data_IF_923296675862
#
_entry.id   IF_923296675862
#
_cell.length_a   1.000
_cell.length_b   1.000
_cell.length_c   1.000
_cell.angle_alpha   90.00
_cell.angle_beta   90.00
_cell.angle_gamma   90.00
#
_symmetry.space_group_name_H-M   'P 1'
#
loop_
_entity.id
_entity.type
_entity.pdbx_description
1 polymer ?
#
# COMPACT_ATOMS: atom_id res chain seq x y z
N UNK A 1 1.87 13.54 -5.80
CA UNK A 1 0.24 13.01 -6.00
C UNK A 1 -0.06 12.60 -7.57
N UNK A 2 -1.08 11.59 -7.38
CA UNK A 2 -1.43 11.32 -8.93
C UNK A 2 -2.33 12.35 -9.72
N UNK A 3 -2.30 12.72 -10.12
CA UNK A 3 -3.06 14.23 -10.70
C UNK A 3 -3.86 13.59 -11.98
N UNK A 4 -3.44 12.96 -13.00
CA UNK A 4 -4.49 12.16 -13.66
C UNK A 4 -3.77 10.70 -14.40
N UNK A 5 -4.65 9.96 -15.12
CA UNK A 5 -4.49 8.79 -15.41
C UNK A 5 -4.51 8.44 -16.97
N UNK A 6 -4.06 7.94 -18.25
CA UNK A 6 -4.85 7.50 -19.37
C UNK A 6 -4.68 6.05 -19.40
N UNK A 7 -5.36 4.90 -20.07
CA UNK A 7 -5.61 3.86 -20.18
C UNK A 7 -5.86 3.79 -21.74
N UNK A 8 -5.36 3.10 -22.06
CA UNK A 8 -6.05 2.56 -23.82
C UNK A 8 -5.59 1.29 -24.31
N UNK A 9 -6.20 0.50 -24.75
CA UNK A 9 -6.33 -0.58 -24.76
C UNK A 9 -5.32 -1.77 -23.52
N UNK A 10 -5.93 -1.41 -22.64
CA UNK A 10 -5.59 -2.19 -21.46
C UNK A 10 -6.36 -3.20 -20.64
N UNK A 11 -6.34 -4.55 -20.82
CA UNK A 11 -7.03 -5.45 -20.56
C UNK A 11 -8.93 -5.14 -20.79
N UNK A 12 -9.66 -5.45 -19.86
CA UNK A 12 -10.82 -5.24 -20.39
C UNK A 12 -11.38 -3.47 -20.60
N UNK A 13 -9.94 -2.59 -20.59
CA UNK A 13 -10.45 -1.46 -20.93
C UNK A 13 -9.72 -1.04 -22.19
N UNK A 14 -11.04 -0.18 -23.01
CA UNK A 14 -10.63 0.33 -24.41
C UNK A 14 -9.85 1.19 -24.73
N UNK A 15 -10.66 2.49 -23.41
CA UNK A 15 -10.13 4.00 -23.23
C UNK A 15 -10.77 4.30 -21.89
N UNK A 16 -9.98 4.68 -21.16
CA UNK A 16 -9.60 5.14 -20.44
C UNK A 16 -9.58 6.88 -19.48
N UNK A 17 -10.14 8.13 -19.62
CA UNK A 17 -8.52 8.75 -19.50
C UNK A 17 -9.32 9.52 -18.16
N UNK A 18 -8.54 9.50 -17.10
CA UNK A 18 -9.47 10.50 -15.34
C UNK A 18 -8.06 11.70 -15.37
N UNK A 19 -8.81 12.48 -15.62
CA UNK A 19 -8.24 13.89 -15.34
C UNK A 19 -8.72 14.53 -13.66
N UNK A 20 -8.10 15.37 -13.47
CA UNK A 20 -8.29 15.91 -12.09
C UNK A 20 -8.62 15.26 -10.30
N UNK A 21 -7.40 14.48 -10.64
CA UNK A 21 -7.58 13.39 -9.21
C UNK A 21 -7.59 13.98 -7.79
N UNK A 22 -8.20 13.95 -7.05
CA UNK A 22 -8.24 14.16 -5.42
C UNK A 22 -7.69 13.62 -4.39
N UNK A 23 -7.72 13.59 -3.48
CA UNK A 23 -6.88 12.76 -2.48
C UNK A 23 -7.75 11.36 -2.08
N UNK A 24 -9.01 11.38 -2.56
CA UNK A 24 -9.83 10.56 -2.70
C UNK A 24 -10.70 10.27 -3.91
N UNK A 25 -10.35 9.30 -4.59
CA UNK A 25 -10.94 8.76 -6.03
C UNK A 25 -11.47 7.82 -6.21
N UNK A 26 -12.32 7.75 -6.49
CA UNK A 26 -13.32 6.53 -6.51
C UNK A 26 -14.02 6.54 -7.81
N UNK A 27 -13.74 4.58 -8.38
CA UNK A 27 -14.50 3.56 -9.29
C UNK A 27 -15.54 3.45 -8.97
N UNK A 28 -16.42 3.61 -10.08
CA UNK A 28 -18.05 2.42 -9.90
C UNK A 28 -18.05 1.83 -11.13
N UNK A 29 -19.05 0.77 -11.07
CA UNK A 29 -19.11 0.23 -11.74
C UNK A 29 -19.72 -1.33 -12.01
N UNK A 30 -19.96 -1.88 -12.39
CA UNK A 30 -20.92 -3.35 -12.54
C UNK A 30 -19.56 -4.53 -12.51
N UNK A 31 -19.85 -5.99 -12.00
CA UNK A 31 -18.68 -6.71 -11.56
C UNK A 31 -18.04 -6.52 -13.64
N UNK A 32 -17.06 -6.94 -13.66
CA UNK A 32 -16.39 -7.26 -14.57
C UNK A 32 -15.96 -6.32 -15.66
N UNK A 33 -16.59 -4.86 -14.95
CA UNK A 33 -16.40 -3.57 -16.52
C UNK A 33 -14.67 -3.31 -16.34
N UNK A 34 -13.78 -3.83 -15.34
CA UNK A 34 -12.26 -3.50 -14.99
C UNK A 34 -11.97 -2.25 -13.78
N UNK A 35 -12.92 -2.61 -12.81
CA UNK A 35 -12.56 -1.82 -11.71
C UNK A 35 -11.08 -1.80 -11.28
N UNK A 36 -10.87 -2.96 -10.76
CA UNK A 36 -9.98 -3.62 -10.06
C UNK A 36 -8.75 -3.54 -10.72
N UNK A 37 -8.59 -3.60 -12.16
CA UNK A 37 -7.34 -3.74 -13.62
C UNK A 37 -7.01 -1.97 -13.18
N UNK A 38 -8.15 -1.30 -12.99
CA UNK A 38 -7.32 0.06 -12.79
C UNK A 38 -6.76 0.51 -11.93
N UNK A 39 -7.24 0.11 -11.01
CA UNK A 39 -6.40 0.01 -9.59
C UNK A 39 -4.76 -0.37 -9.54
N UNK A 40 -5.27 -2.13 -9.84
CA UNK A 40 -3.88 -2.62 -10.14
C UNK A 40 -2.61 -2.10 -10.96
N UNK A 41 -3.54 -1.54 -12.41
CA UNK A 41 -2.33 -0.57 -13.41
C UNK A 41 -1.88 0.40 -12.66
N UNK A 42 -2.65 1.51 -12.17
CA UNK A 42 -1.98 2.41 -11.25
C UNK A 42 -1.02 2.10 -10.14
N UNK A 43 -1.58 0.78 -9.78
CA UNK A 43 -0.27 0.16 -7.87
C UNK A 43 0.72 -0.14 -8.90
N UNK A 44 0.83 -1.03 -9.91
CA UNK A 44 2.00 -1.27 -10.56
C UNK A 44 3.19 -0.41 -10.59
N UNK A 45 2.41 0.78 -11.54
CA UNK A 45 3.12 1.59 -11.72
C UNK A 45 3.81 2.33 -10.61
N UNK A 46 2.87 2.87 -9.51
CA UNK A 46 3.60 3.39 -8.30
C UNK A 46 4.60 2.66 -7.39
N UNK A 47 4.39 1.20 -7.58
CA UNK A 47 5.45 0.18 -6.89
C UNK A 47 6.73 0.50 -7.52
N UNK A 48 6.92 0.32 -9.05
CA UNK A 48 8.00 0.64 -10.06
C UNK A 48 8.75 2.00 -9.56
N UNK A 49 8.37 2.98 -9.49
CA UNK A 49 8.89 3.82 -8.69
C UNK A 49 9.03 4.30 -7.87
N UNK A 50 8.66 3.58 -6.49
CA UNK A 50 9.23 3.01 -4.94
C UNK A 50 10.31 1.34 -5.28
N UNK A 51 10.60 0.92 -6.05
CA UNK A 51 11.29 0.28 -6.09
C UNK A 51 12.83 0.62 -7.16
N UNK A 52 12.25 1.45 -8.08
CA UNK A 52 13.57 1.77 -8.89
C UNK A 52 14.37 2.75 -7.98
N UNK A 53 15.88 2.32 -8.23
CA UNK A 53 16.76 3.04 -7.59
C UNK A 53 16.88 3.04 -5.91
N UNK A 54 15.88 1.65 -4.98
CA UNK A 54 15.57 1.64 -3.94
C UNK A 54 17.06 0.79 -3.69
N UNK A 55 17.52 1.69 -2.57
CA UNK A 55 18.52 0.51 -2.01
C UNK A 55 19.56 -0.08 -2.64
N UNK A 56 19.84 -1.64 -2.66
CA UNK A 56 21.15 -1.96 -4.05
C UNK A 56 20.41 -2.29 -5.02
N UNK A 57 19.50 -1.87 -5.52
CA UNK A 57 18.57 -2.56 -6.58
C UNK A 57 19.21 -1.87 -8.15
N UNK A 58 19.69 -2.91 -9.15
CA UNK A 58 20.42 -2.50 -9.67
C UNK A 58 19.20 -2.84 -11.30
N UNK A 59 18.21 -3.10 -10.71
CA UNK A 59 17.18 -3.55 -11.93
C UNK A 59 17.01 -1.95 -12.28
N UNK A 60 16.54 -1.67 -14.03
CA UNK A 60 15.64 -0.62 -14.28
C UNK A 60 14.12 -0.91 -13.97
N UNK A 61 14.04 0.83 -14.26
CA UNK A 61 12.00 0.95 -14.16
C UNK A 61 11.56 -0.04 -15.24
N UNK A 62 12.20 -0.12 -16.41
CA UNK A 62 11.49 -1.19 -17.78
C UNK A 62 11.17 -2.86 -16.66
N UNK A 63 12.42 -3.18 -16.13
CA UNK A 63 12.44 -4.35 -15.58
C UNK A 63 11.59 -4.30 -14.59
N UNK A 64 11.80 -4.00 -13.63
CA UNK A 64 10.70 -3.71 -12.46
C UNK A 64 9.17 -3.51 -12.55
N UNK A 65 9.00 -2.80 -13.60
CA UNK A 65 7.33 -2.63 -13.75
C UNK A 65 6.71 -4.14 -14.78
N UNK A 66 8.11 -4.08 -15.81
CA UNK A 66 7.91 -5.36 -16.23
C UNK A 66 7.63 -6.59 -15.29
N UNK A 67 8.19 -7.08 -14.46
CA UNK A 67 8.13 -7.97 -13.14
C UNK A 67 6.44 -7.36 -12.67
N UNK A 68 6.05 -6.19 -11.92
CA UNK A 68 5.64 -6.02 -11.22
C UNK A 68 3.74 -6.26 -11.89
N UNK A 69 3.56 -5.87 -13.19
CA UNK A 69 2.67 -6.24 -14.35
C UNK A 69 2.55 -8.09 -14.48
N UNK A 70 3.73 -8.88 -14.76
CA UNK A 70 3.48 -9.84 -14.89
C UNK A 70 2.93 -10.55 -12.94
N UNK A 71 2.98 -10.59 -12.25
CA UNK A 71 3.10 -10.46 -10.57
C UNK A 71 1.53 -10.12 -10.58
N UNK A 72 1.26 -8.65 -11.02
CA UNK A 72 0.03 -8.22 -10.23
C UNK A 72 -1.12 -8.39 -11.28
N UNK A 73 -0.90 -8.68 -12.17
CA UNK A 73 -1.69 -9.68 -13.10
C UNK A 73 -1.80 -10.86 -13.49
N UNK A 74 -0.85 -11.69 -13.60
CA UNK A 74 -0.52 -13.19 -13.08
C UNK A 74 -0.74 -13.91 -14.83
N UNK A 75 0.13 -12.62 -15.56
CA UNK A 75 -0.02 -13.12 -16.59
C UNK A 75 1.18 -13.75 -17.62
N UNK A 76 1.22 -14.78 -18.43
CA UNK A 76 1.97 -15.67 -18.12
C UNK A 76 3.41 -15.12 -19.35
N UNK A 77 2.03 -13.74 -20.20
CA UNK A 77 3.26 -12.75 -20.75
C UNK A 77 2.51 -11.11 -20.71
N UNK A 78 3.43 -9.95 -20.71
CA UNK A 78 3.16 -8.93 -20.18
C UNK A 78 2.31 -8.41 -21.63
N UNK A 79 2.00 -9.38 -22.67
CA UNK A 79 1.14 -8.91 -24.13
C UNK A 79 -0.08 -9.43 -23.84
N UNK A 80 -0.07 -10.23 -23.06
CA UNK A 80 -1.57 -10.97 -22.16
C UNK A 80 -2.07 -9.51 -21.84
N UNK A 81 -1.93 -8.97 -21.34
CA UNK A 81 -2.49 -7.47 -20.59
C UNK A 81 -2.98 -6.39 -22.15
N UNK A 82 -2.96 -6.37 -23.28
CA UNK A 82 -3.39 -6.11 -24.45
C UNK A 82 -4.75 -6.61 -24.55
N UNK A 83 -5.52 -5.62 -24.94
CA UNK A 83 -6.86 -5.70 -25.09
C UNK A 83 -7.23 -6.91 -26.29
N UNK A 84 -7.80 -7.86 -26.06
CA UNK A 84 -8.08 -8.79 -27.14
C UNK A 84 -9.10 -8.33 -28.55
N UNK A 85 -9.18 -7.18 -28.55
CA UNK A 85 -10.62 -6.30 -29.35
C UNK A 85 -9.85 -5.86 -30.58
N UNK A 86 -8.42 -5.40 -30.17
CA UNK A 86 -7.84 -4.73 -31.03
C UNK A 86 -6.28 -5.03 -31.04
N UNK A 87 -5.77 -4.75 -32.51
CA UNK A 87 -4.34 -4.85 -32.87
C UNK A 87 -3.64 -3.63 -32.71
N UNK A 88 -3.75 -2.66 -31.93
CA UNK A 88 -3.64 -1.53 -31.43
C UNK A 88 -2.55 -2.14 -30.20
N UNK A 89 -1.44 -1.08 -29.92
CA UNK A 89 -0.83 -1.57 -28.78
C UNK A 89 -1.65 -1.25 -27.48
N UNK A 90 -1.16 -2.03 -26.51
CA UNK A 90 -1.28 -0.78 -25.27
C UNK A 90 -0.84 0.33 -24.57
N UNK A 91 -1.24 1.13 -24.07
CA UNK A 91 -0.73 2.48 -23.79
C UNK A 91 -1.40 2.56 -22.07
N UNK A 92 -0.34 2.84 -21.28
CA UNK A 92 -0.55 3.28 -20.21
C UNK A 92 0.08 5.03 -19.74
N UNK A 93 -0.46 6.08 -18.95
CA UNK A 93 0.31 6.97 -18.87
C UNK A 93 -0.07 7.67 -17.66
N UNK A 94 0.31 8.43 -16.70
CA UNK A 94 -0.25 9.16 -15.65
C UNK A 94 0.77 10.16 -15.74
N UNK A 95 0.01 11.06 -14.69
CA UNK A 95 1.03 12.31 -14.35
C UNK A 95 0.96 12.20 -12.64
N UNK A 96 2.22 12.24 -12.21
CA UNK A 96 2.80 12.19 -10.85
C UNK A 96 2.95 13.61 -10.49
N UNK A 97 2.65 14.58 -9.51
CA UNK A 97 2.71 15.62 -9.61
C UNK A 97 2.78 16.49 -10.83
N UNK A 98 4.05 17.03 -11.71
CA UNK A 98 4.12 17.51 -12.82
C UNK A 98 4.65 16.44 -13.56
N UNK A 99 5.38 15.46 -13.50
CA UNK A 99 6.05 14.23 -14.08
C UNK A 99 5.05 13.31 -14.58
N UNK A 100 5.52 13.01 -15.89
CA UNK A 100 4.94 12.10 -16.56
C UNK A 100 6.01 10.97 -16.24
N UNK A 101 4.81 9.55 -16.20
CA UNK A 101 5.01 8.69 -16.44
C UNK A 101 4.50 7.76 -17.51
N UNK A 102 5.17 7.08 -18.54
CA UNK A 102 4.14 6.60 -19.63
C UNK A 102 4.76 5.37 -20.31
N UNK A 103 4.06 4.10 -20.81
CA UNK A 103 4.75 3.34 -21.40
C UNK A 103 3.90 2.76 -22.28
N UNK A 104 4.28 2.16 -23.53
CA UNK A 104 3.36 0.71 -23.75
C UNK A 104 3.83 0.15 -25.00
N UNK A 105 2.96 -1.34 -25.19
CA UNK A 105 3.78 -2.27 -25.39
C UNK A 105 3.07 -3.28 -26.53
N UNK A 106 3.07 -4.20 -27.54
CA UNK A 106 2.39 -5.16 -27.85
C UNK A 106 1.88 -6.28 -27.31
N UNK A 107 0.62 -6.86 -28.26
CA UNK A 107 0.37 -8.29 -27.51
C UNK A 107 1.55 -9.62 -27.89
N UNK A 108 2.84 -9.55 -28.49
CA UNK A 108 4.09 -10.23 -28.78
C UNK A 108 4.85 -9.68 -27.58
N UNK A 109 4.74 -8.89 -27.03
CA UNK A 109 5.99 -8.45 -25.68
C UNK A 109 5.81 -9.77 -24.70
N UNK A 110 6.67 -10.09 -24.34
CA UNK A 110 7.18 -11.60 -23.37
C UNK A 110 7.36 -11.02 -21.90
N UNK A 111 8.26 -10.22 -21.97
CA UNK A 111 8.96 -9.86 -20.67
C UNK A 111 9.98 -8.18 -20.51
N UNK A 112 9.77 -7.80 -21.29
CA UNK A 112 10.27 -6.32 -21.64
C UNK A 112 9.45 -5.18 -21.99
N UNK A 113 10.02 -4.25 -21.53
CA UNK A 113 8.58 -2.62 -21.78
C UNK A 113 9.86 -1.93 -23.03
N UNK A 114 9.59 -1.86 -24.04
CA UNK A 114 10.06 -1.31 -25.12
C UNK A 114 10.32 0.52 -25.14
N UNK A 115 8.85 0.95 -24.61
CA UNK A 115 9.09 2.06 -23.93
C UNK A 115 8.67 2.73 -23.23
N UNK A 116 9.19 2.58 -22.37
CA UNK A 116 9.05 3.48 -21.00
C UNK A 116 9.64 4.91 -20.99
N UNK A 117 9.00 5.61 -20.87
CA UNK A 117 9.24 7.47 -20.54
C UNK A 117 9.06 7.77 -18.35
N UNK A 118 9.92 7.88 -18.06
CA UNK A 118 9.57 7.97 -16.58
C UNK A 118 10.79 9.17 -16.48
N UNK A 119 9.94 10.29 -16.20
CA UNK A 119 10.60 11.57 -15.69
C UNK A 119 10.34 11.90 -14.28
N UNK A 120 9.55 10.79 -13.79
CA UNK A 120 9.49 11.02 -12.04
C UNK A 120 10.34 10.76 -11.63
N UNK A 121 10.90 11.19 -10.60
CA UNK A 121 12.08 10.79 -9.48
C UNK A 121 11.24 9.43 -8.55
N UNK A 122 12.00 9.05 -8.45
CA UNK A 122 12.19 8.15 -7.43
C UNK A 122 11.94 7.79 -6.21
N UNK A 123 10.81 7.21 -5.91
CA UNK A 123 10.29 7.18 -4.38
C UNK A 123 10.09 6.80 -3.21
N UNK A 124 10.73 7.29 -2.10
CA UNK A 124 11.40 6.95 -0.71
C UNK A 124 9.17 6.44 -0.21
N UNK A 125 8.78 7.29 0.04
CA UNK A 125 7.44 6.64 0.16
C UNK A 125 6.45 5.58 -0.24
N UNK A 126 5.98 5.14 0.38
CA UNK A 126 5.25 3.31 0.11
C UNK A 126 3.79 3.73 0.09
N UNK A 127 3.30 2.94 -1.58
CA UNK A 127 2.25 2.81 -1.78
C UNK A 127 1.33 1.23 -1.37
N UNK A 128 0.68 0.71 -0.85
CA UNK A 128 -0.03 0.16 -0.04
C UNK A 128 -1.91 -0.30 -1.09
N UNK A 129 -1.55 -1.42 -1.67
CA UNK A 129 -2.87 -2.37 -1.65
C UNK A 129 -3.61 -3.30 -1.27
N UNK A 130 -5.09 -2.61 -0.53
CA UNK A 130 -5.82 -3.34 0.14
C UNK A 130 -6.76 -4.29 -0.43
N UNK A 131 -6.28 -5.79 -0.74
CA UNK A 131 -7.54 -6.42 -1.81
C UNK A 131 -8.92 -6.94 -1.73
N UNK A 132 -9.40 -7.03 -2.17
CA UNK A 132 -10.99 -7.38 -1.56
C UNK A 132 -11.37 -8.51 -1.14
N UNK A 133 -10.18 -9.36 -0.95
CA UNK A 133 -9.82 -10.70 0.27
C UNK A 133 -9.38 -10.44 0.85
N UNK A 134 -9.41 -11.04 2.07
CA UNK A 134 -8.39 -11.48 3.46
C UNK A 134 -7.37 -11.78 3.38
N UNK A 135 -6.45 -11.08 4.20
CA UNK A 135 -4.58 -11.51 4.05
C UNK A 135 -4.61 -12.21 5.20
N UNK A 136 -4.65 -11.57 6.56
CA UNK A 136 -4.46 -11.66 7.77
C UNK A 136 -4.21 -13.41 8.18
N UNK A 137 -5.65 -13.92 7.30
CA UNK A 137 -5.36 -15.21 8.03
C UNK A 137 -4.82 -16.34 7.04
N UNK A 138 -4.78 -15.61 5.77
CA UNK A 138 -3.69 -16.50 4.69
C UNK A 138 -2.51 -16.28 4.96
N UNK A 139 -2.16 -15.52 5.40
CA UNK A 139 -0.76 -14.81 5.70
C UNK A 139 0.74 -15.62 5.16
N UNK A 140 0.53 -16.85 5.45
CA UNK A 140 1.69 -17.80 5.92
C UNK A 140 1.79 -18.51 4.33
N UNK A 141 -0.01 -18.50 3.81
CA UNK A 141 0.15 -19.15 3.03
C UNK A 141 0.22 -18.57 1.49
N UNK A 142 -0.07 -16.94 1.60
CA UNK A 142 0.10 -16.19 0.73
C UNK A 142 2.12 -16.40 0.79
N UNK A 143 3.18 -16.25 1.69
CA UNK A 143 4.39 -16.36 2.05
C UNK A 143 4.97 -17.74 1.66
N UNK A 144 4.50 -18.42 1.40
CA UNK A 144 4.56 -20.05 1.15
C UNK A 144 4.46 -20.32 -0.25
N UNK A 145 3.13 -19.69 -1.14
CA UNK A 145 2.98 -19.09 -2.65
C UNK A 145 3.34 -18.65 -3.45
N UNK A 146 4.05 -17.87 -2.99
CA UNK A 146 5.00 -16.34 -3.44
C UNK A 146 6.81 -16.47 -3.53
N UNK A 147 6.76 -16.61 -2.13
CA UNK A 147 8.54 -16.49 -1.78
C UNK A 147 8.83 -18.21 -2.17
N UNK A 148 8.69 -19.38 -1.40
CA UNK A 148 9.08 -20.48 -1.52
C UNK A 148 9.13 -20.79 -3.13
N UNK A 149 7.17 -21.06 -3.24
CA UNK A 149 6.79 -21.78 -5.07
C UNK A 149 6.65 -21.05 -6.16
N UNK A 150 7.08 -19.80 -6.03
CA UNK A 150 6.75 -18.72 -7.06
C UNK A 150 6.15 -19.35 -7.83
N UNK A 151 4.61 -19.60 -7.30
CA UNK A 151 3.41 -20.17 -7.93
C UNK A 151 2.40 -18.83 -8.34
N UNK A 152 1.23 -18.66 -9.29
CA UNK A 152 0.33 -18.14 -8.90
C UNK A 152 -0.86 -18.39 -8.15
N UNK A 153 -1.74 -17.55 -8.18
CA UNK A 153 -2.75 -18.07 -7.07
C UNK A 153 -2.74 -16.90 -6.06
N UNK A 154 -2.19 -15.87 -5.45
CA UNK A 154 -1.91 -14.69 -5.00
C UNK A 154 -1.03 -13.94 -6.08
N UNK A 155 -0.86 -12.68 -6.17
CA UNK A 155 -0.46 -11.45 -6.86
C UNK A 155 0.14 -10.96 -6.02
N UNK A 156 1.24 -9.96 -6.53
CA UNK A 156 1.74 -8.81 -5.84
C UNK A 156 1.09 -7.90 -4.99
N UNK A 157 0.01 -7.66 -5.04
CA UNK A 157 -1.16 -6.97 -4.31
C UNK A 157 -0.75 -7.76 -2.96
N UNK A 158 -0.93 -8.67 -2.46
CA UNK A 158 -1.78 -9.65 -1.52
C UNK A 158 0.34 -10.05 -1.51
N UNK A 159 1.16 -10.01 -1.27
CA UNK A 159 2.29 -10.24 -1.80
C UNK A 159 3.04 -8.89 -0.96
N UNK A 160 2.93 -7.91 -1.36
CA UNK A 160 3.43 -6.29 -1.05
C UNK A 160 2.78 -6.11 0.55
N UNK A 161 1.74 -6.13 0.26
CA UNK A 161 0.78 -6.20 1.53
C UNK A 161 1.50 -7.04 2.91
N UNK A 162 1.40 -8.03 2.82
CA UNK A 162 1.84 -9.21 3.67
C UNK A 162 3.52 -8.71 4.40
N UNK A 163 4.28 -8.67 3.34
CA UNK A 163 5.42 -7.71 3.43
C UNK A 163 5.74 -6.89 4.42
N UNK A 164 4.51 -5.54 3.91
CA UNK A 164 4.56 -4.17 4.24
C UNK A 164 4.15 -4.62 6.20
N UNK A 165 2.91 -5.26 6.26
CA UNK A 165 2.58 -5.57 7.55
C UNK A 165 3.89 -6.20 8.55
N UNK A 166 4.87 -7.60 7.96
CA UNK A 166 6.07 -7.38 8.59
C UNK A 166 7.32 -6.69 8.87
N UNK A 167 7.07 -5.25 7.91
CA UNK A 167 7.92 -3.91 8.27
C UNK A 167 8.41 -3.64 9.15
N UNK A 168 9.09 -4.36 10.33
CA UNK A 168 9.93 -3.96 11.02
C UNK A 168 11.07 -3.59 10.53
N UNK A 169 11.19 -2.55 9.55
CA UNK A 169 12.51 -2.33 9.08
C UNK A 169 13.31 -1.36 9.98
N UNK A 170 12.72 -0.63 10.73
CA UNK A 170 13.23 0.05 12.09
C UNK A 170 13.53 -0.21 12.92
N UNK A 171 13.01 -1.13 13.36
CA UNK A 171 13.21 -1.52 14.83
C UNK A 171 14.17 -2.98 14.60
N UNK A 172 13.95 -3.78 13.60
CA UNK A 172 14.87 -4.75 12.78
C UNK A 172 16.44 -4.11 12.71
N UNK A 173 16.52 -2.81 11.85
CA UNK A 173 17.83 -1.90 11.57
C UNK A 173 17.99 -1.49 12.74
N UNK A 174 17.55 -0.94 13.71
CA UNK A 174 17.85 -0.48 15.04
C UNK A 174 18.11 -1.30 15.89
N UNK A 175 17.69 -2.50 16.14
CA UNK A 175 18.42 -4.02 16.60
C UNK A 175 19.76 -4.40 16.55
N UNK A 176 19.55 -4.60 14.64
CA UNK A 176 20.83 -4.87 14.37
C UNK A 176 21.97 -4.11 14.47
N UNK A 177 21.59 -2.84 14.67
CA UNK A 177 22.57 -1.67 14.71
C UNK A 177 23.12 -1.55 16.32
N UNK A 178 22.21 -1.53 17.05
CA UNK A 178 22.90 -2.05 18.42
C UNK A 178 23.38 -3.38 19.28
N UNK A 179 22.94 -4.78 18.27
CA UNK A 179 23.20 -5.94 18.34
C UNK A 179 25.01 -5.89 17.54
N UNK A 180 25.57 -4.98 16.85
CA UNK A 180 26.48 -4.53 16.04
C UNK A 180 27.07 -4.14 17.40
N UNK A 181 26.46 -2.57 17.62
CA UNK A 181 27.77 -1.83 19.22
C UNK A 181 28.31 -2.90 19.98
N UNK A 182 27.14 -3.65 20.41
CA UNK A 182 28.05 -4.37 21.36
C UNK A 182 28.50 -5.42 21.07
N UNK A 183 28.49 -5.94 20.19
CA UNK A 183 29.48 -6.63 19.36
C UNK A 183 30.80 -6.38 19.74
N UNK A 184 31.52 -4.82 19.00
CA UNK A 184 31.94 -3.93 19.04
C UNK A 184 32.49 -4.29 20.70
N UNK A 185 31.41 -3.71 21.17
CA UNK A 185 32.01 -2.87 22.58
C UNK A 185 33.03 -4.41 23.37
N UNK A 186 32.03 -5.43 23.35
CA UNK A 186 32.25 -7.23 24.09
C UNK A 186 33.58 -7.42 23.64
N UNK A 187 33.93 -7.27 22.28
CA UNK A 187 35.32 -7.22 21.16
C UNK A 187 36.40 -6.46 21.55
N UNK A 188 36.27 -4.76 22.22
CA UNK A 188 37.26 -3.86 22.81
C UNK A 188 37.33 -4.34 24.20
N UNK A 189 36.43 -5.37 25.13
CA UNK A 189 37.00 -5.19 26.11
C UNK A 189 37.56 -6.33 26.39
N UNK A 190 37.44 -7.47 25.57
CA UNK A 190 37.68 -9.26 25.20
C UNK A 190 39.02 -8.98 25.13
N UNK A 191 39.81 -7.82 24.51
CA UNK A 191 41.30 -7.15 23.86
C UNK A 191 41.79 -7.13 24.81
N UNK A 192 40.81 -5.84 25.49
CA UNK A 192 41.53 -5.15 27.21
C UNK A 192 42.27 -5.83 27.75
N UNK A 193 41.13 -7.60 27.71
CA UNK A 193 41.38 -7.92 29.21
C UNK A 193 42.27 -9.44 28.62
N UNK A 194 42.37 -10.00 27.53
CA UNK A 194 43.44 -11.45 26.92
C UNK A 194 44.54 -11.00 26.50
N UNK A 195 44.41 -9.86 25.20
CA UNK A 195 45.20 -9.58 24.32
C UNK A 195 46.26 -8.24 24.95
N UNK A 196 46.42 -7.52 25.95
CA UNK A 196 46.97 -7.13 26.50
C UNK A 196 48.69 -7.38 27.04
N UNK A 197 48.80 -8.25 27.03
CA UNK A 197 50.41 -8.74 27.28
C UNK A 197 50.99 -9.85 26.15
N UNK A 198 50.11 -10.12 25.12
CA UNK A 198 50.25 -10.62 23.77
C UNK A 198 50.69 -9.65 22.72
N UNK A 199 50.29 -8.18 23.12
CA UNK A 199 50.43 -7.18 22.21
C UNK A 199 51.32 -6.14 22.69
N UNK A 200 51.93 -6.73 23.92
CA UNK A 200 53.41 -5.68 24.71
C UNK A 200 54.31 -5.48 23.59
N UNK A 201 54.89 -5.99 22.82
CA UNK A 201 56.05 -5.90 21.98
C UNK A 201 55.65 -4.58 20.66
N UNK A 202 54.16 -4.22 20.45
CA UNK A 202 53.30 -3.68 19.33
C UNK A 202 52.47 -3.11 20.03
N UNK A 203 52.78 -1.54 21.51
CA UNK A 203 52.15 -0.85 21.71
C UNK A 203 51.09 -0.10 21.14
N UNK A 204 51.83 0.33 20.20
CA UNK A 204 51.20 1.10 18.67
C UNK A 204 50.02 0.20 18.08
N UNK A 205 50.31 -0.76 17.94
CA UNK A 205 49.49 -1.69 17.06
C UNK A 205 48.05 -1.66 17.90
N UNK A 206 48.47 -1.80 18.97
CA UNK A 206 46.95 -2.59 20.49
C UNK A 206 46.53 -1.04 20.45
N UNK A 207 46.93 0.20 20.68
CA UNK A 207 46.49 1.13 20.55
C UNK A 207 45.42 1.67 19.30
N UNK A 208 46.50 1.70 17.96
CA UNK A 208 45.51 1.58 17.13
C UNK A 208 44.32 0.98 16.87
N UNK A 209 44.11 -0.70 17.38
CA UNK A 209 42.93 -1.10 17.19
C UNK A 209 42.28 -0.88 18.10
N UNK A 210 42.34 -0.57 19.66
CA UNK A 210 41.38 -0.23 20.29
C UNK A 210 41.12 1.08 19.96
N UNK A 211 41.53 2.28 19.18
CA UNK A 211 41.00 3.17 18.33
C UNK A 211 40.28 3.20 17.46
N UNK A 212 40.33 2.00 16.82
CA UNK A 212 39.74 1.75 15.58
C UNK A 212 38.00 1.38 16.31
N UNK A 213 38.58 0.33 16.70
CA UNK A 213 37.00 -0.04 17.68
C UNK A 213 36.13 1.33 18.53
N UNK A 214 37.13 1.94 19.52
CA UNK A 214 36.46 3.06 19.84
C UNK A 214 35.46 3.91 18.77
N UNK A 215 35.95 4.85 17.78
CA UNK A 215 35.95 5.09 16.19
C UNK A 215 34.31 4.31 15.95
N UNK A 216 34.37 3.42 15.68
CA UNK A 216 33.36 2.58 15.36
C UNK A 216 31.80 2.94 15.85
N UNK A 217 32.37 2.08 17.43
CA UNK A 217 31.17 2.74 17.98
C UNK A 217 30.70 4.05 18.30
N UNK A 218 31.96 5.18 18.55
CA UNK A 218 30.73 6.30 18.04
C UNK A 218 30.64 6.92 16.82
N UNK A 219 30.82 6.17 15.55
CA UNK A 219 29.67 6.10 14.45
C UNK A 219 28.66 5.56 14.37
N UNK A 220 28.53 3.90 15.19
CA UNK A 220 27.34 3.94 15.82
C UNK A 220 26.55 4.28 16.93
N UNK A 221 27.01 5.38 17.78
CA UNK A 221 25.90 5.99 18.56
C UNK A 221 26.01 7.40 17.93
N UNK A 222 26.74 7.87 16.63
CA UNK A 222 26.48 8.77 16.15
C UNK A 222 24.62 8.50 14.97
N UNK A 223 24.79 7.16 14.69
CA UNK A 223 23.73 6.52 13.90
C UNK A 223 22.54 6.26 14.48
N UNK A 224 22.27 5.95 15.75
CA UNK A 224 21.70 5.78 16.59
C UNK A 224 21.08 7.10 17.09
N UNK A 225 21.45 8.20 17.53
CA UNK A 225 21.05 9.45 18.43
C UNK A 225 20.03 10.19 16.81
N UNK A 226 20.58 10.21 15.07
CA UNK A 226 20.06 10.38 14.36
C UNK A 226 18.76 9.81 13.97
N UNK A 227 18.92 7.96 14.58
CA UNK A 227 17.86 7.64 13.95
C UNK A 227 16.48 7.94 15.17
N UNK A 228 16.82 8.09 16.55
CA UNK A 228 16.14 7.97 17.76
C UNK A 228 15.52 10.05 17.37
N UNK A 229 16.69 10.97 16.66
CA UNK A 229 15.93 12.17 16.70
C UNK A 229 15.25 12.45 15.29
N UNK A 230 15.05 11.25 14.65
CA UNK A 230 14.23 11.49 13.59
C UNK A 230 12.47 10.83 14.24
N UNK A 231 13.15 9.25 15.01
CA UNK A 231 11.78 9.34 15.78
C UNK A 231 11.59 10.43 16.41
N UNK A 232 11.72 11.15 17.38
CA UNK A 232 11.58 11.91 18.03
C UNK A 232 10.86 13.43 17.03
N UNK A 233 10.82 13.27 16.28
CA UNK A 233 10.53 14.53 15.35
C UNK A 233 9.45 13.64 14.51
N UNK A 234 9.89 12.63 13.89
CA UNK A 234 8.15 11.75 13.46
C UNK A 234 7.13 11.18 14.60
N UNK A 235 7.86 11.33 15.77
CA UNK A 235 6.32 10.87 16.89
C UNK A 235 5.92 12.28 17.87
N UNK A 236 5.67 13.30 16.45
CA UNK A 236 4.39 14.23 16.61
C UNK A 236 4.04 13.23 15.65
N UNK A 237 2.74 12.43 15.55
CA UNK A 237 2.31 11.86 14.76
C UNK A 237 1.47 12.59 13.82
N UNK A 238 1.57 13.39 13.06
CA UNK A 238 0.52 13.61 12.20
C UNK A 238 -0.74 12.39 12.32
N UNK A 239 -0.40 11.73 12.21
CA UNK A 239 -1.73 10.26 12.42
C UNK A 239 -2.25 9.73 13.72
N UNK A 240 -1.60 10.42 14.93
CA UNK A 240 -2.07 9.80 16.28
C UNK A 240 -3.52 10.24 16.25
N UNK A 241 -4.35 11.45 16.55
CA UNK A 241 -5.41 11.29 16.13
C UNK A 241 -6.39 10.33 15.61
N UNK A 242 -5.48 9.81 14.17
CA UNK A 242 -6.03 8.45 13.66
C UNK A 242 -5.76 7.32 14.36
N UNK A 243 -5.21 7.41 14.69
CA UNK A 243 -4.65 5.80 15.44
C UNK A 243 -5.35 5.92 16.93
N UNK A 244 -5.62 6.98 17.41
CA UNK A 244 -6.62 6.71 18.23
C UNK A 244 -7.86 6.93 18.23
N UNK A 245 -8.39 7.13 16.96
CA UNK A 245 -9.91 6.41 16.57
C UNK A 245 -9.94 4.82 16.11
N UNK A 246 -8.53 4.63 15.36
CA UNK A 246 -8.67 3.34 14.94
C UNK A 246 -8.87 2.23 16.39
N UNK A 247 -8.13 2.78 17.07
CA UNK A 247 -7.83 2.00 19.00
C UNK A 247 -9.17 1.80 19.00
N UNK A 248 -9.96 2.65 19.18
CA UNK A 248 -11.33 3.13 19.63
C UNK A 248 -12.10 1.71 18.90
N UNK A 249 -11.58 1.83 17.42
CA UNK A 249 -13.05 1.07 16.61
C UNK A 249 -12.51 -0.58 16.89
N UNK A 250 -11.17 -0.66 16.72
CA UNK A 250 -10.51 -1.95 16.58
C UNK A 250 -11.37 -2.94 18.54
N UNK A 251 -10.49 -1.75 19.29
CA UNK A 251 -10.76 -2.21 20.85
C UNK A 251 -9.82 -3.16 21.36
N UNK A 252 -8.38 -3.48 20.31
CA UNK A 252 -7.60 -4.04 20.56
C UNK A 252 -6.40 -3.42 19.49
N UNK A 253 -5.48 -4.42 19.43
CA UNK A 253 -4.48 -4.29 18.37
C UNK A 253 -3.81 -6.06 18.04
N UNK A 254 -3.31 -5.65 16.75
CA UNK A 254 -2.55 -6.86 16.02
C UNK A 254 -1.24 -6.98 16.37
N UNK A 255 -0.63 -7.90 16.60
CA UNK A 255 0.23 -8.46 16.47
C UNK A 255 0.94 -9.71 15.78
N UNK A 256 2.47 -9.93 14.82
CA UNK A 256 2.67 -10.78 14.78
C UNK A 256 3.73 -11.42 15.68
N UNK A 257 3.69 -12.87 15.90
CA UNK A 257 3.85 -13.73 17.04
C UNK A 257 4.96 -14.62 16.16
N UNK A 258 6.46 -14.17 16.16
CA UNK A 258 7.86 -14.48 15.38
C UNK A 258 7.64 -16.13 16.12
N UNK A 259 7.44 -16.95 16.99
CA UNK A 259 7.69 -18.11 17.55
C UNK A 259 6.63 -18.93 17.26
N UNK A 260 5.59 -18.54 16.96
CA UNK A 260 4.61 -19.38 16.02
C UNK A 260 4.32 -18.92 14.84
N UNK A 261 4.80 -17.76 14.09
CA UNK A 261 4.69 -17.35 12.88
C UNK A 261 3.21 -17.08 12.66
N UNK A 262 2.40 -16.78 13.22
CA UNK A 262 1.06 -16.16 13.50
C UNK A 262 0.55 -14.79 13.66
N UNK A 263 -0.49 -14.11 13.29
CA UNK A 263 -0.82 -12.93 13.62
C UNK A 263 -1.54 -13.38 15.11
N UNK A 264 -2.20 -12.58 16.06
CA UNK A 264 -2.90 -12.47 16.53
C UNK A 264 -3.60 -10.81 17.32
N UNK A 265 -4.52 -10.97 17.95
CA UNK A 265 -5.28 -10.15 18.26
C UNK A 265 -5.92 -9.74 19.90
N UNK A 266 -5.07 -8.99 20.64
CA UNK A 266 -4.98 -8.73 21.37
C UNK A 266 -5.97 -7.65 21.81
N UNK A 267 -6.98 -7.71 23.11
CA UNK A 267 -7.71 -7.23 23.67
C UNK A 267 -7.32 -6.86 25.27
N UNK A 268 -7.41 -6.36 25.22
CA UNK A 268 -6.65 -6.53 27.09
C UNK A 268 -5.72 -7.51 27.50
N UNK A 269 -6.27 -7.73 28.15
CA UNK A 269 -5.56 -9.06 28.64
C UNK A 269 -5.39 -10.84 27.75
N UNK A 270 -6.15 -10.63 26.96
CA UNK A 270 -6.57 -11.82 26.09
C UNK A 270 -6.16 -11.75 24.70
N UNK A 271 -5.54 -12.99 24.55
CA UNK A 271 -4.81 -12.98 23.12
C UNK A 271 -5.63 -13.79 22.43
N UNK A 272 -6.22 -13.70 21.07
CA UNK A 272 -6.87 -14.55 20.20
C UNK A 272 -6.10 -14.26 18.74
N UNK A 273 -6.32 -15.59 18.48
CA UNK A 273 -6.11 -15.66 16.88
C UNK A 273 -6.90 -15.03 16.30
N UNK A 274 -6.00 -14.33 15.28
CA UNK A 274 -6.91 -13.47 14.16
C UNK A 274 -8.02 -13.79 13.18
N UNK A 275 -7.64 -15.48 13.51
CA UNK A 275 -8.97 -15.86 12.45
C UNK A 275 -10.34 -15.85 13.02
N UNK A 276 -10.76 -15.68 14.14
CA UNK A 276 -11.67 -15.38 14.90
C UNK A 276 -12.17 -13.94 15.05
N UNK A 277 -11.38 -13.06 14.70
CA UNK A 277 -11.61 -11.52 14.42
C UNK A 277 -12.77 -11.88 13.43
N UNK A 278 -13.63 -10.72 12.86
CA UNK A 278 -14.67 -10.01 12.20
C UNK A 278 -13.78 -9.43 10.97
N UNK A 279 -14.36 -10.07 9.97
CA UNK A 279 -13.10 -9.73 8.67
C UNK A 279 -13.51 -8.34 9.14
N UNK A 280 -14.24 -7.30 8.52
CA UNK A 280 -14.03 -5.93 8.62
C UNK A 280 -13.45 -5.39 9.22
N UNK A 281 -13.23 -5.63 10.73
CA UNK A 281 -12.52 -5.11 11.54
C UNK A 281 -10.58 -5.46 11.36
N UNK A 282 -10.77 -6.84 10.50
CA UNK A 282 -8.89 -6.97 10.10
C UNK A 282 -8.38 -5.86 8.71
N UNK A 283 -9.56 -5.17 8.10
CA UNK A 283 -8.97 -4.31 7.26
C UNK A 283 -8.76 -3.04 7.53
N UNK A 284 -9.18 -2.67 8.91
CA UNK A 284 -9.08 -1.44 10.20
C UNK A 284 -8.10 -1.92 10.83
N UNK A 285 -7.42 -2.94 11.35
CA UNK A 285 -6.25 -3.76 11.79
C UNK A 285 -4.85 -3.60 11.49
N UNK A 286 -5.04 -3.65 9.61
CA UNK A 286 -4.74 -3.35 8.68
C UNK A 286 -3.70 -2.22 8.07
N UNK A 287 -4.65 -1.58 8.78
CA UNK A 287 -4.43 0.29 8.53
C UNK A 287 -3.89 0.55 9.51
N UNK A 288 -4.05 0.53 10.53
CA UNK A 288 -3.51 0.21 12.06
C UNK A 288 -2.06 0.05 12.23
N UNK A 289 -1.72 -1.26 11.89
CA UNK A 289 -0.49 -1.93 11.81
C UNK A 289 0.53 -0.83 10.63
N UNK A 290 -0.13 -0.56 9.88
CA UNK A 290 0.88 -0.05 8.47
C UNK A 290 1.22 1.34 9.31
N UNK A 291 0.24 1.81 9.87
CA UNK A 291 0.74 3.73 9.91
C UNK A 291 1.48 3.41 11.22
N UNK A 292 1.17 2.63 12.08
CA UNK A 292 1.75 2.37 13.75
C UNK A 292 3.48 1.97 13.55
N UNK A 293 3.64 1.05 12.41
CA UNK A 293 5.22 0.50 11.97
C UNK A 293 5.49 1.09 10.83
N UNK A 294 5.28 2.45 10.37
CA UNK A 294 5.85 3.81 9.92
C UNK A 294 6.09 3.02 8.41
N UNK A 295 4.96 1.95 8.17
CA UNK A 295 5.25 2.03 6.60
C UNK A 295 4.35 3.20 5.60
N UNK A 296 3.02 3.57 6.06
CA UNK A 296 2.55 4.33 5.74
C UNK A 296 2.91 6.05 6.38
N UNK A 297 2.68 6.78 5.58
CA UNK A 297 3.18 8.55 5.72
C UNK A 297 2.23 9.19 5.18
N UNK A 298 2.49 10.76 5.33
CA UNK A 298 1.66 11.97 4.79
C UNK A 298 1.45 11.59 3.01
N UNK A 299 2.84 10.98 2.56
CA UNK A 299 2.59 11.01 1.11
C UNK A 299 2.20 10.19 0.49
N UNK A 300 2.19 8.67 0.95
CA UNK A 300 1.86 7.59 0.84
C UNK A 300 0.29 7.36 -0.14
N UNK A 301 0.02 6.39 -1.25
CA UNK A 301 -1.15 6.14 -1.69
C UNK A 301 -1.34 4.81 -1.19
N UNK A 302 -3.06 5.00 -1.32
CA UNK A 302 -3.11 3.59 -0.79
C UNK A 302 -5.16 3.14 -1.65
N UNK A 303 -5.00 1.52 -2.07
CA UNK A 303 -5.15 1.55 -3.13
C UNK A 303 -6.47 0.75 -2.35
N UNK A 304 -8.25 0.72 -2.28
CA UNK A 304 -8.49 -0.32 -1.54
C UNK A 304 -9.58 -0.75 -2.74
N UNK A 305 -9.71 -2.00 -3.04
CA UNK A 305 -10.32 -3.00 -3.51
C UNK A 305 -11.77 -3.65 -3.00
N UNK A 306 -12.67 -2.81 -3.09
CA UNK A 306 -14.20 -3.22 -2.53
C UNK A 306 -13.87 -3.37 -0.82
N UNK A 307 -13.48 -1.90 -0.67
CA UNK A 307 -13.81 -1.70 0.80
C UNK A 307 -14.62 -2.33 1.42
N UNK A 308 -16.23 -2.16 1.18
CA UNK A 308 -17.25 -3.26 1.29
C UNK A 308 -17.41 -4.49 1.38
N UNK A 309 -16.46 -5.50 1.50
CA UNK A 309 -16.60 -6.63 1.04
C UNK A 309 -16.30 -7.61 2.42
N UNK A 310 -17.31 -7.99 2.73
CA UNK A 310 -17.12 -8.80 4.11
C UNK A 310 -17.47 -7.71 5.47
N UNK A 311 -17.65 -6.81 4.94
CA UNK A 311 -18.39 -5.18 6.22
C UNK A 311 -19.66 -5.28 6.69
N UNK A 312 -20.16 -5.15 7.71
CA UNK A 312 -21.08 -4.47 7.79
C UNK A 312 -21.31 -3.17 7.61
N UNK A 313 -22.51 -2.77 7.37
CA UNK A 313 -22.53 -1.05 7.52
C UNK A 313 -21.88 -0.16 7.81
N UNK A 314 -21.85 -0.20 9.37
CA UNK A 314 -21.39 0.59 9.97
C UNK A 314 -20.06 0.33 10.05
N UNK A 315 -19.53 -0.58 10.01
CA UNK A 315 -18.06 -0.50 9.67
C UNK A 315 -17.50 -0.45 8.46
N UNK A 316 -17.98 -0.39 7.39
CA UNK A 316 -18.16 1.11 6.03
C UNK A 316 -17.82 1.95 6.65
N UNK A 317 -19.22 2.55 6.92
CA UNK A 317 -19.03 3.55 8.03
C UNK A 317 -17.61 4.41 8.42
N UNK A 318 -17.80 3.66 9.73
CA UNK A 318 -16.48 3.80 10.29
C UNK A 318 -15.22 4.09 9.29
N UNK A 319 -15.05 3.05 8.44
CA UNK A 319 -13.70 2.89 7.43
C UNK A 319 -13.83 4.25 6.22
N UNK A 320 -14.59 4.49 6.08
CA UNK A 320 -14.40 5.64 5.75
C UNK A 320 -14.58 6.95 5.75
N UNK A 321 -14.62 7.14 7.14
CA UNK A 321 -14.33 8.71 8.19
C UNK A 321 -12.95 8.16 8.23
N UNK A 322 -12.33 7.09 8.16
CA UNK A 322 -10.97 6.95 8.36
C UNK A 322 -10.07 7.48 7.52
N UNK A 323 -10.85 7.12 5.74
CA UNK A 323 -10.06 7.35 4.75
C UNK A 323 -10.27 8.86 4.80
N UNK A 324 -11.07 9.55 4.77
CA UNK A 324 -11.46 10.76 4.64
C UNK A 324 -10.33 11.82 6.16
N UNK A 325 -10.08 10.74 7.10
CA UNK A 325 -9.12 11.65 7.93
C UNK A 325 -7.97 11.73 7.57
N UNK A 326 -7.44 10.36 6.58
CA UNK A 326 -6.21 10.30 6.45
C UNK A 326 -6.04 10.81 4.96
N UNK A 327 -6.60 11.11 4.47
CA UNK A 327 -6.97 12.02 3.24
C UNK A 327 -6.49 13.97 3.63
N UNK A 328 -7.53 14.02 4.48
CA UNK A 328 -7.38 15.45 5.10
C UNK A 328 -5.22 15.61 5.37
N UNK A 329 -4.52 14.73 5.61
CA UNK A 329 -3.13 14.30 6.69
C UNK A 329 -2.51 13.96 5.40
N UNK A 330 -2.73 14.14 4.08
CA UNK A 330 -2.05 13.58 2.88
C UNK A 330 -2.13 12.75 1.90
N UNK A 331 -2.55 11.47 2.49
CA UNK A 331 -2.37 10.39 2.05
C UNK A 331 -3.43 10.27 0.60
N UNK A 332 -3.22 9.58 -0.29
CA UNK A 332 -4.37 9.78 -1.59
C UNK A 332 -4.61 8.36 -1.71
N UNK A 333 -6.07 8.11 -1.87
CA UNK A 333 -6.92 7.48 -2.26
C UNK A 333 -7.28 6.66 -3.17
N UNK A 334 -6.89 5.52 -3.67
CA UNK A 334 -8.21 5.17 -4.68
C UNK A 334 -9.28 4.26 -3.72
N UNK A 335 -10.21 3.68 -4.38
CA UNK A 335 -11.18 2.88 -4.02
C UNK A 335 -12.01 2.32 -5.30
N UNK A 336 -12.65 1.26 -5.59
CA UNK A 336 -12.58 0.81 -6.15
C UNK A 336 -14.40 0.16 -6.19
N UNK A 337 -15.38 0.39 -5.75
CA UNK A 337 -16.33 -0.35 -5.24
C UNK A 337 -17.84 -0.40 -6.67
N UNK A 338 -18.52 -1.59 -6.09
CA UNK A 338 -19.92 -1.36 -6.68
C UNK A 338 -21.07 -1.38 -5.18
N UNK A 339 -20.59 -0.76 -4.53
CA UNK A 339 -21.69 -0.95 -2.84
C UNK A 339 -22.22 0.72 -3.08
N UNK A 340 -23.95 0.79 -3.39
CA UNK A 340 -24.38 1.74 -2.84
C UNK A 340 -23.95 2.58 -1.49
N UNK A 341 -24.10 1.71 -0.68
CA UNK A 341 -23.49 2.29 0.70
C UNK A 341 -22.34 3.08 1.04
N UNK A 342 -21.06 2.59 0.21
CA UNK A 342 -19.89 3.55 0.18
C UNK A 342 -20.35 4.63 -0.38
N UNK A 343 -20.86 4.49 -1.71
CA UNK A 343 -20.87 5.77 -2.79
C UNK A 343 -21.74 6.95 -1.68
N UNK A 344 -22.85 6.40 -1.26
CA UNK A 344 -23.75 7.29 -0.50
C UNK A 344 -22.69 8.11 0.88
N UNK A 345 -21.95 7.06 1.55
CA UNK A 345 -21.49 7.46 2.26
C UNK A 345 -19.89 8.80 2.01
N UNK A 346 -19.53 8.73 1.14
CA UNK A 346 -18.59 9.37 0.12
C UNK A 346 -19.10 10.32 0.00
N UNK A 347 -19.95 10.67 -0.81
CA UNK A 347 -20.93 11.70 -1.17
C UNK A 347 -21.35 12.77 0.28
N UNK A 348 -21.89 11.91 1.16
CA UNK A 348 -21.80 12.80 2.24
C UNK A 348 -20.94 13.65 3.25
N UNK A 349 -19.50 12.59 2.81
CA UNK A 349 -17.93 13.37 3.21
C UNK A 349 -17.77 14.65 2.49
N UNK A 350 -17.79 14.36 0.47
CA UNK A 350 -17.57 15.44 0.14
C UNK A 350 -18.41 16.94 0.36
N UNK A 351 -19.78 16.66 0.74
CA UNK A 351 -20.53 17.72 1.28
C UNK A 351 -20.49 18.41 2.21
N UNK A 352 -19.91 17.38 3.27
CA UNK A 352 -19.78 18.08 4.56
C UNK A 352 -18.37 18.85 4.51
N UNK A 353 -17.79 18.00 3.79
CA UNK A 353 -16.36 18.77 4.37
C UNK A 353 -15.47 20.02 2.86
N UNK A 354 -16.60 19.92 2.21
CA UNK A 354 -16.52 20.37 0.56
C UNK A 354 -15.41 19.97 -0.45
N UNK A 355 -15.07 18.40 0.08
CA UNK A 355 -14.09 18.09 -0.19
C UNK A 355 -14.50 17.09 -2.20
N UNK A 356 -13.51 17.61 -2.92
CA UNK A 356 -13.31 17.06 -3.73
C UNK A 356 -13.14 15.36 -3.95
N UNK A 357 -14.16 14.82 -4.50
CA UNK A 357 -14.04 13.13 -4.51
C UNK A 357 -14.75 12.92 -6.11
N UNK A 358 -13.12 13.04 -7.13
CA UNK A 358 -13.94 12.70 -8.44
C UNK A 358 -13.84 11.35 -8.55
N UNK A 359 -14.91 10.79 -9.12
CA UNK A 359 -15.39 9.17 -9.65
C UNK A 359 -15.15 9.10 -10.77
N UNK A 360 -14.74 7.80 -11.27
CA UNK A 360 -14.96 7.22 -12.56
C UNK A 360 -15.90 6.43 -12.46
N UNK A 361 -16.97 6.70 -13.32
CA UNK A 361 -18.11 5.77 -13.57
C UNK A 361 -18.38 5.25 -14.63
N UNK A 362 -18.31 3.32 -14.61
CA UNK A 362 -18.52 2.71 -16.07
C UNK A 362 -20.25 2.05 -16.57
N UNK A 363 -20.15 2.88 -17.44
CA UNK A 363 -22.09 3.11 -17.46
C UNK A 363 -22.00 3.08 -19.44
N UNK A 364 -22.99 2.26 -19.99
CA UNK A 364 -22.99 1.63 -21.45
C UNK A 364 -21.91 1.70 -22.16
N UNK A 365 -21.26 0.51 -21.64
CA UNK A 365 -19.86 1.19 -22.23
C UNK A 365 -18.45 1.82 -22.52
N UNK A 366 -18.84 2.75 -21.59
CA UNK A 366 -17.81 4.26 -21.31
C UNK A 366 -17.68 4.25 -20.12
N UNK A 367 -16.42 5.05 -19.95
CA UNK A 367 -15.90 5.43 -18.65
C UNK A 367 -16.50 6.96 -18.39
N UNK A 368 -17.35 7.70 -17.47
CA UNK A 368 -17.73 9.05 -17.29
C UNK A 368 -16.53 9.23 -15.89
N UNK A 369 -16.73 10.65 -16.09
CA UNK A 369 -16.31 11.38 -15.06
C UNK A 369 -17.58 12.40 -14.13
N UNK A 370 -17.09 12.46 -13.11
CA UNK A 370 -18.22 13.33 -12.33
C UNK A 370 -17.20 13.59 -11.23
N UNK A 371 -17.68 14.47 -9.79
CA UNK A 371 -16.75 14.39 -8.71
C UNK A 371 -18.39 14.71 -8.05
N UNK A 372 -18.35 13.67 -6.69
CA UNK A 372 -19.63 13.79 -5.34
C UNK A 372 -19.83 15.01 -5.28
N UNK A 373 -18.37 15.99 -5.17
CA UNK A 373 -18.66 17.67 -4.17
C UNK A 373 -20.16 17.98 -4.99
N UNK A 374 -20.36 17.73 -6.26
CA UNK A 374 -21.30 18.40 -6.85
C UNK A 374 -22.60 17.68 -7.07
N UNK A 375 -22.78 16.46 -7.67
CA UNK A 375 -23.81 15.94 -7.30
C UNK A 375 -23.08 13.94 -7.34
N UNK A 376 -24.67 13.65 -6.82
CA UNK A 376 -24.00 12.01 -7.35
C UNK A 376 -24.09 11.35 -8.43
N UNK A 377 -23.25 10.30 -9.10
CA UNK A 377 -23.41 10.30 -10.73
C UNK A 377 -23.98 9.41 -11.24
N UNK A 378 -24.64 9.44 -12.32
CA UNK A 378 -25.53 9.07 -12.65
C UNK A 378 -24.74 7.13 -12.78
N UNK A 379 -26.20 6.57 -12.39
CA UNK A 379 -24.77 4.89 -12.55
C UNK A 379 -25.98 3.81 -12.04
N UNK A 380 -26.15 2.99 -12.42
CA UNK A 380 -26.86 1.45 -12.64
C UNK A 380 -27.22 1.23 -10.81
N UNK A 381 -26.33 1.77 -10.09
CA UNK A 381 -26.06 0.86 -8.90
C UNK A 381 -26.96 2.10 -7.96
N UNK A 382 -26.84 3.33 -8.47
CA UNK A 382 -28.01 4.42 -7.24
C UNK A 382 -29.33 4.18 -8.08
N UNK A 383 -29.66 4.03 -9.64
CA UNK A 383 -31.17 3.88 -10.03
C UNK A 383 -31.71 2.70 -9.70
N UNK A 384 -31.24 1.61 -9.21
CA UNK A 384 -31.87 0.35 -8.83
C UNK A 384 -32.05 0.61 -7.03
N UNK A 385 -31.42 1.17 -6.56
CA UNK A 385 -31.55 1.46 -4.89
C UNK A 385 -32.70 2.61 -4.86
N UNK A 386 -33.13 3.44 -5.90
CA UNK A 386 -33.67 4.59 -5.80
C UNK A 386 -35.22 3.65 -6.12
N UNK A 387 -35.08 2.66 -6.84
CA UNK A 387 -36.44 2.34 -7.80
C UNK A 387 -36.75 1.06 -6.35
N UNK A 388 -36.00 0.73 -5.71
CA UNK A 388 -36.28 -0.02 -4.67
C UNK A 388 -36.83 0.58 -3.34
N UNK A 389 -36.04 2.08 -3.28
CA UNK A 389 -37.04 2.13 -2.11
C UNK A 389 -38.73 3.29 -3.04
N UNK A 390 -38.31 3.23 -3.91
CA UNK A 390 -39.57 3.59 -4.61
C UNK A 390 -41.03 2.60 -4.41
N UNK A 391 -40.57 1.58 -4.88
CA UNK A 391 -41.09 0.25 -4.54
C UNK A 391 -41.79 -0.26 -3.11
N UNK A 392 -40.92 0.41 -2.37
CA UNK A 392 -41.00 -0.11 -0.57
C UNK A 392 -42.22 1.19 -0.41
N UNK A 393 -42.28 2.33 -0.92
CA UNK A 393 -43.02 3.22 -0.61
C UNK A 393 -44.27 3.09 -1.26
N UNK A 394 -44.57 2.50 -2.35
CA UNK A 394 -46.05 2.42 -3.12
C UNK A 394 -46.51 0.71 -1.80
N UNK A 395 -45.89 -0.01 -1.28
CA UNK A 395 -46.05 -1.01 -0.79
C UNK A 395 -46.66 -0.31 0.60
N UNK A 396 -45.61 1.20 0.93
CA UNK A 396 -46.77 1.13 2.25
C UNK A 396 -48.00 2.38 2.54
N UNK A 397 -47.95 2.74 1.19
CA UNK A 397 -49.26 3.39 0.52
C UNK A 397 -50.65 2.81 -0.04
N UNK A 398 -50.39 1.65 0.01
CA UNK A 398 -51.37 0.31 -0.29
C UNK A 398 -51.93 -0.44 1.24
#
# INVERSE_FOLDING_TARGET
MINSAELKNFGPIKTLDWQNLGKINLIIGNNGCGKSFVLKALYSAMRTLEEYKRGETLESDAEILANKLHWTFQAEKIGDLVNKDTTEPLLFKFFFNESLFEYGFENDTVKSIPNLKNEVTPRADNSVYLPAKEVLSLFNIILDSRENKKSFGFDDTYLDLVMALLNQHEEKYISNIIADRQSFFELGEYIKIHKKDELEDSQEKYLEILNTIKNRIEEIDKKIQGLEKSKRLQSRNVFDDCQAKLDNILGGKIEYDNETNRWYFNQGDQKYSVGVMAEGIKKIAILDTLLGNGYLNENSIIFIDEPESALHPEAIDKLLDIVAMLAQHGIQFFLASHSYFVIKKLFLIAQEQQLSIPVLSYQNNNWLQSDLKNDLPDNPIIDESIKLYEQQLDLSDS
#
